data_IF_651907178579
#
_entry.id   IF_651907178579
#
_cell.length_a   1.000
_cell.length_b   1.000
_cell.length_c   1.000
_cell.angle_alpha   90.00
_cell.angle_beta   90.00
_cell.angle_gamma   90.00
#
_symmetry.space_group_name_H-M   'P 1'
#
loop_
_entity.id
_entity.type
_entity.pdbx_description
1 polymer ?
#
# COMPACT_ATOMS: atom_id res chain seq x y z
N UNK A 1 11.36 2.47 2.61
CA UNK A 1 11.67 0.72 3.00
C UNK A 1 10.44 -0.04 2.72
N UNK A 2 10.74 -1.07 2.40
CA UNK A 2 10.21 -2.71 2.41
C UNK A 2 10.40 -3.34 3.66
N UNK A 3 8.80 -3.48 4.41
CA UNK A 3 8.82 -4.14 5.33
C UNK A 3 7.92 -5.41 5.48
N UNK A 4 8.10 -6.38 5.97
CA UNK A 4 7.48 -8.07 5.79
C UNK A 4 6.33 -7.68 5.33
N UNK A 5 5.73 -6.97 6.56
CA UNK A 5 3.85 -6.26 6.48
C UNK A 5 3.34 -5.22 5.72
N UNK A 6 4.59 -5.03 4.73
CA UNK A 6 4.26 -4.21 3.65
C UNK A 6 4.17 -4.97 2.13
N UNK A 7 5.04 -5.97 2.45
CA UNK A 7 4.71 -6.89 1.14
C UNK A 7 3.23 -8.22 1.34
N UNK A 8 3.10 -8.28 2.79
CA UNK A 8 1.88 -9.04 2.85
C UNK A 8 0.79 -8.47 2.60
N UNK A 9 0.79 -6.65 2.79
CA UNK A 9 -0.68 -5.93 2.54
C UNK A 9 -0.36 -5.98 0.85
N UNK A 10 0.56 -5.70 0.06
CA UNK A 10 0.82 -5.94 -1.07
C UNK A 10 0.17 -7.24 -2.14
N UNK A 11 0.74 -8.55 -1.39
CA UNK A 11 0.05 -9.17 -1.74
C UNK A 11 -1.06 -10.16 -1.68
N UNK A 12 -1.51 -9.46 -0.53
CA UNK A 12 -3.54 -10.14 0.03
C UNK A 12 -3.92 -8.76 -0.72
N UNK A 13 -3.48 -7.73 -1.57
CA UNK A 13 -4.68 -6.87 -2.03
C UNK A 13 -4.66 -7.36 -3.38
N UNK A 14 -3.77 -8.25 -3.77
CA UNK A 14 -4.22 -8.41 -4.90
C UNK A 14 -5.09 -10.57 -4.73
N UNK A 15 -5.22 -11.07 -3.83
CA UNK A 15 -6.00 -11.79 -3.61
C UNK A 15 -7.07 -11.81 -3.09
N UNK A 16 -7.56 -9.96 -2.48
CA UNK A 16 -8.71 -9.98 -1.76
C UNK A 16 -9.69 -8.41 -3.03
N UNK A 17 -9.14 -7.72 -3.54
CA UNK A 17 -9.15 -6.90 -4.28
C UNK A 17 -9.08 -6.81 -5.59
N UNK A 18 -8.22 -7.96 -5.78
CA UNK A 18 -7.69 -8.02 -7.31
C UNK A 18 -6.80 -7.02 -7.91
N UNK A 19 -5.92 -6.65 -7.32
CA UNK A 19 -4.84 -5.33 -7.69
C UNK A 19 -4.05 -5.88 -8.49
N UNK A 20 -3.55 -5.27 -9.33
CA UNK A 20 -2.57 -5.66 -10.71
C UNK A 20 -1.28 -4.65 -10.00
N UNK A 21 -0.49 -5.14 -10.44
CA UNK A 21 1.53 -4.39 -10.44
C UNK A 21 1.78 -3.76 -11.61
N UNK A 22 0.75 -2.51 -11.18
CA UNK A 22 0.66 -1.54 -12.48
C UNK A 22 2.10 -0.75 -12.48
N UNK A 23 3.13 -0.02 -11.33
CA UNK A 23 3.91 0.36 -10.86
C UNK A 23 4.20 -0.08 -9.44
N UNK A 24 6.00 0.02 -9.61
CA UNK A 24 6.89 -0.25 -8.25
C UNK A 24 7.23 0.89 -7.22
N UNK A 25 6.88 0.90 -5.82
CA UNK A 25 7.58 2.11 -5.25
C UNK A 25 6.79 3.08 -4.95
N UNK A 26 6.74 3.84 -3.89
CA UNK A 26 5.89 4.78 -3.14
C UNK A 26 5.89 5.82 -3.72
N UNK A 27 7.17 6.55 -4.34
CA UNK A 27 7.24 7.53 -5.47
C UNK A 27 6.46 7.60 -6.24
N UNK A 28 6.57 6.50 -7.10
CA UNK A 28 6.25 6.09 -8.51
C UNK A 28 4.41 5.77 -8.64
N UNK A 29 4.29 5.03 -7.21
CA UNK A 29 2.44 4.99 -7.14
C UNK A 29 1.84 6.06 -6.51
N UNK A 30 2.60 7.41 -5.69
CA UNK A 30 1.99 8.55 -5.23
C UNK A 30 1.89 9.19 -6.85
N UNK A 31 2.23 9.19 -7.99
CA UNK A 31 2.05 10.20 -9.47
C UNK A 31 0.94 9.17 -10.13
N UNK A 32 0.53 8.06 -9.33
CA UNK A 32 -0.58 7.60 -10.60
C UNK A 32 -1.74 8.68 -10.17
N UNK A 33 -2.82 7.84 -11.34
CA UNK A 33 -3.94 8.40 -11.12
C UNK A 33 -5.00 7.65 -10.64
N UNK A 34 -5.90 8.47 -9.98
CA UNK A 34 -6.59 7.87 -9.13
C UNK A 34 -7.13 6.45 -9.00
N UNK A 35 -7.71 6.50 -10.37
CA UNK A 35 -8.09 5.06 -10.82
C UNK A 35 -6.96 3.61 -10.51
N UNK A 36 -5.50 4.32 -10.93
CA UNK A 36 -4.72 2.95 -10.79
C UNK A 36 -4.18 2.73 -9.47
N UNK A 37 -4.36 3.70 -8.55
CA UNK A 37 -3.96 3.79 -7.19
C UNK A 37 -4.72 2.89 -6.38
N UNK A 38 -5.97 2.85 -6.59
CA UNK A 38 -7.13 1.88 -6.46
C UNK A 38 -6.17 0.46 -7.06
N UNK A 39 -6.27 0.18 -7.94
CA UNK A 39 -5.99 -0.75 -8.38
C UNK A 39 -4.47 -1.45 -8.40
N UNK A 40 -3.76 -0.64 -7.65
CA UNK A 40 -2.24 -1.24 -7.77
C UNK A 40 -1.37 -1.38 -6.09
N UNK A 41 -1.09 -2.92 -6.52
CA UNK A 41 -1.02 -2.99 -4.79
C UNK A 41 -0.14 -2.40 -3.89
N UNK A 42 0.89 -1.49 -4.67
CA UNK A 42 1.96 -1.32 -4.05
C UNK A 42 1.58 0.38 -3.70
N UNK A 43 0.29 0.54 -4.02
CA UNK A 43 -0.30 1.94 -3.13
C UNK A 43 -0.73 1.41 -1.69
N UNK A 44 -1.79 0.24 -1.50
CA UNK A 44 -1.79 -0.59 -0.14
C UNK A 44 -1.13 -0.64 0.80
N UNK A 45 0.47 -1.04 0.36
CA UNK A 45 1.44 -1.28 0.78
C UNK A 45 2.02 0.38 1.20
N UNK A 46 2.08 1.10 0.50
CA UNK A 46 2.40 2.30 0.70
C UNK A 46 1.47 3.38 1.55
N UNK A 47 0.13 3.03 1.61
CA UNK A 47 -0.94 3.46 2.49
C UNK A 47 0.07 3.12 3.83
N UNK A 48 -0.77 1.68 3.96
CA UNK A 48 -0.13 1.25 5.27
C UNK A 48 1.42 1.70 5.89
N UNK A 49 2.51 1.49 4.98
CA UNK A 49 3.10 2.43 5.76
C UNK A 49 3.68 3.87 5.78
N UNK A 50 2.79 4.38 5.29
CA UNK A 50 2.54 5.91 5.62
C UNK A 50 1.72 6.03 7.31
N UNK A 51 0.86 5.25 7.31
CA UNK A 51 -0.20 5.28 8.18
C UNK A 51 0.74 4.75 9.83
N UNK A 52 1.92 3.93 9.47
CA UNK A 52 2.95 3.17 10.50
C UNK A 52 3.77 4.51 10.61
N UNK A 53 4.13 4.75 9.81
CA UNK A 53 5.14 5.91 10.05
C UNK A 53 4.50 7.27 11.00
N UNK A 54 3.67 7.58 10.65
CA UNK A 54 2.54 9.00 10.90
C UNK A 54 2.29 8.53 12.54
N UNK A 55 1.66 7.27 13.06
CA UNK A 55 1.35 7.19 13.83
C UNK A 55 2.13 5.68 14.81
N UNK A 56 2.67 5.30 14.53
CA UNK A 56 3.32 4.07 14.76
C UNK A 56 2.45 3.26 15.68
N UNK A 57 1.22 2.97 15.31
CA UNK A 57 0.22 2.38 15.92
C UNK A 57 -0.02 2.30 17.06
N UNK A 58 0.27 3.86 17.51
CA UNK A 58 -0.05 4.20 19.11
C UNK A 58 -1.91 4.59 19.22
N UNK A 59 -2.04 5.08 18.13
CA UNK A 59 -3.54 4.63 18.20
C UNK A 59 -4.33 3.89 17.21
N UNK A 60 -4.32 2.57 17.63
CA UNK A 60 -5.09 1.72 16.71
C UNK A 60 -6.76 1.44 16.49
N UNK A 61 -7.26 1.45 15.41
CA UNK A 61 -9.01 1.32 15.72
C UNK A 61 -9.77 1.38 17.18
N UNK A 62 -10.35 2.19 17.29
CA UNK A 62 -11.37 2.02 18.74
C UNK A 62 -12.49 1.41 17.79
#
# INVERSE_FOLDING_TARGET
>A
MSSRGGIILHELSHAVDGTDDVIYGCTAASQLSPADKKRNADSYRCFGLNVYLEWNCVNGPR
#
